data_IF_177320937025
#
_entry.id   IF_177320937025
#
_cell.length_a   1.000
_cell.length_b   1.000
_cell.length_c   1.000
_cell.angle_alpha   90.00
_cell.angle_beta   90.00
_cell.angle_gamma   90.00
#
_symmetry.space_group_name_H-M   'P 1'
#
loop_
_entity.id
_entity.type
_entity.pdbx_description
1 polymer ?
#
# COMPACT_ATOMS: atom_id res chain seq x y z
N UNK A 1 13.92 63.40 11.71
CA UNK A 1 13.68 62.60 10.90
C UNK A 1 12.67 62.22 10.54
N UNK A 2 12.42 61.97 9.46
CA UNK A 2 10.74 61.42 9.58
C UNK A 2 10.49 59.85 10.02
N UNK A 3 9.73 60.21 10.95
CA UNK A 3 8.93 58.32 11.61
C UNK A 3 8.74 57.75 10.35
N UNK A 4 8.95 56.55 10.72
CA UNK A 4 8.77 55.38 10.16
C UNK A 4 7.66 54.60 11.09
N UNK A 5 5.92 54.46 10.60
CA UNK A 5 4.87 54.60 10.64
C UNK A 5 4.43 53.35 10.45
N UNK A 6 3.58 52.12 10.99
CA UNK A 6 3.19 50.85 10.50
C UNK A 6 1.65 50.93 10.92
N UNK A 7 0.73 50.83 9.85
CA UNK A 7 -0.72 51.09 10.10
C UNK A 7 -1.23 49.50 10.16
N UNK A 8 -1.84 48.77 11.46
CA UNK A 8 -2.54 47.86 11.44
C UNK A 8 -4.31 47.74 11.74
N UNK A 9 -4.80 46.74 11.59
CA UNK A 9 -6.27 46.84 11.75
C UNK A 9 -5.90 46.72 13.69
N UNK A 10 -7.18 47.70 14.50
CA UNK A 10 -7.01 47.81 16.25
C UNK A 10 -7.29 46.78 16.42
N UNK A 11 -6.56 45.67 17.31
CA UNK A 11 -7.05 44.72 17.86
C UNK A 11 -7.50 45.22 19.06
N UNK A 12 -8.95 44.86 20.12
CA UNK A 12 -9.26 44.99 20.73
C UNK A 12 -9.31 44.31 21.80
N UNK A 13 -8.53 43.52 22.04
CA UNK A 13 -8.01 41.95 23.09
C UNK A 13 -7.24 42.44 23.89
N UNK A 14 -6.80 41.12 24.83
CA UNK A 14 -5.83 41.57 25.70
C UNK A 14 -4.93 40.11 24.91
N UNK A 15 -3.41 40.79 25.12
CA UNK A 15 -1.98 39.49 25.08
C UNK A 15 -2.21 38.27 25.23
N UNK A 16 -1.73 37.38 25.12
CA UNK A 16 -1.76 36.06 25.63
C UNK A 16 -1.18 35.86 26.93
N UNK A 17 -0.07 36.44 26.90
CA UNK A 17 0.91 36.96 27.44
C UNK A 17 0.24 38.02 28.82
N UNK A 18 -0.56 38.38 28.76
CA UNK A 18 -1.35 39.22 30.04
C UNK A 18 -2.17 38.27 30.52
N UNK A 19 -3.02 37.08 29.54
CA UNK A 19 -4.22 36.34 29.95
C UNK A 19 -3.58 35.03 30.90
N UNK A 20 -2.51 35.10 30.21
CA UNK A 20 -1.07 33.83 31.11
C UNK A 20 -0.34 34.70 32.63
N UNK A 21 -0.32 35.78 32.66
CA UNK A 21 0.34 35.96 33.80
C UNK A 21 -1.21 36.56 34.66
N UNK A 22 -2.21 37.40 34.57
CA UNK A 22 -2.76 37.50 35.20
C UNK A 22 -3.89 36.44 35.92
N UNK A 23 -3.57 34.74 34.75
CA UNK A 23 -4.20 33.74 35.96
C UNK A 23 -5.81 33.40 35.79
N UNK A 24 -6.14 34.39 34.75
CA UNK A 24 -8.06 34.33 34.48
C UNK A 24 -8.43 32.92 34.49
N UNK A 25 -7.76 32.48 33.56
CA UNK A 25 -8.25 30.75 33.13
C UNK A 25 -7.78 29.72 34.57
N UNK A 26 -8.93 29.57 35.31
CA UNK A 26 -8.66 28.82 36.60
C UNK A 26 -9.56 27.76 36.97
N UNK A 27 -10.20 27.29 35.60
CA UNK A 27 -10.86 26.37 35.42
C UNK A 27 -9.87 25.22 34.25
N UNK A 28 -9.26 23.72 35.44
CA UNK A 28 -8.15 23.73 34.41
C UNK A 28 -9.05 22.86 32.74
N UNK A 29 -10.41 22.45 32.57
CA UNK A 29 -10.89 22.24 31.50
C UNK A 29 -11.29 22.85 30.43
N UNK A 30 -11.54 24.31 30.53
CA UNK A 30 -11.86 25.56 30.20
C UNK A 30 -10.78 26.11 29.30
N UNK A 31 -9.49 26.46 30.43
CA UNK A 31 -8.01 26.38 30.28
C UNK A 31 -7.41 25.60 29.34
N UNK A 32 -7.93 23.83 28.71
CA UNK A 32 -7.35 23.35 27.88
C UNK A 32 -7.89 23.42 26.53
N UNK A 33 -9.15 23.67 26.93
CA UNK A 33 -10.46 23.48 25.69
C UNK A 33 -9.96 25.24 24.71
N UNK A 34 -9.82 26.22 25.79
CA UNK A 34 -9.24 27.79 24.71
C UNK A 34 -7.36 27.56 24.38
N UNK A 35 -6.92 27.39 25.28
CA UNK A 35 -5.47 27.15 24.87
C UNK A 35 -4.96 26.22 23.68
N UNK A 36 -6.22 25.00 23.72
CA UNK A 36 -5.79 24.13 22.57
C UNK A 36 -6.25 24.57 20.83
N UNK A 37 -7.32 25.50 21.54
CA UNK A 37 -7.93 26.07 20.45
C UNK A 37 -7.56 27.44 19.65
N UNK A 38 -6.72 28.16 20.34
CA UNK A 38 -6.33 29.43 20.27
C UNK A 38 -4.70 29.29 19.32
N UNK A 39 -4.28 27.63 20.17
CA UNK A 39 -2.64 26.93 19.70
C UNK A 39 -2.34 26.64 18.30
N UNK A 40 -4.08 25.86 18.10
CA UNK A 40 -4.55 25.32 16.57
C UNK A 40 -4.98 26.92 16.07
N UNK A 41 -5.22 27.58 15.89
CA UNK A 41 -5.43 29.10 15.19
C UNK A 41 -4.04 29.85 14.61
N UNK A 42 -3.16 29.38 15.96
CA UNK A 42 -1.45 30.12 15.34
C UNK A 42 -0.95 29.24 14.61
N UNK A 43 -0.99 27.87 14.54
CA UNK A 43 -0.60 26.92 14.39
C UNK A 43 -1.10 26.72 12.57
N UNK A 44 -2.51 26.91 12.31
CA UNK A 44 -3.05 27.31 11.07
C UNK A 44 -2.31 28.81 10.38
N UNK A 45 -2.51 29.64 11.17
CA UNK A 45 -1.58 31.10 10.73
C UNK A 45 -0.07 31.03 10.38
N UNK A 46 0.31 30.22 11.06
CA UNK A 46 1.80 30.06 11.18
C UNK A 46 2.48 29.18 9.67
N UNK A 47 1.21 28.17 9.42
CA UNK A 47 0.72 27.53 8.18
C UNK A 47 1.17 28.23 6.89
N UNK A 48 -0.11 29.29 7.21
CA UNK A 48 -0.19 30.41 6.13
C UNK A 48 0.64 31.13 5.29
N UNK A 49 1.46 31.08 6.72
CA UNK A 49 2.85 32.43 6.15
C UNK A 49 4.19 31.42 6.23
N UNK A 50 4.00 30.36 6.08
CA UNK A 50 5.33 29.33 5.80
C UNK A 50 4.92 28.98 4.74
N UNK A 51 3.72 28.67 3.94
CA UNK A 51 3.29 28.38 2.57
C UNK A 51 3.72 29.84 1.05
N UNK A 52 3.93 30.68 2.21
CA UNK A 52 3.74 31.83 1.19
C UNK A 52 5.67 32.50 1.62
N UNK A 53 6.64 31.24 1.88
CA UNK A 53 7.96 31.73 2.53
C UNK A 53 7.86 32.57 3.60
N UNK A 54 6.99 33.05 4.06
CA UNK A 54 7.36 33.95 5.77
C UNK A 54 7.86 32.80 6.74
N UNK A 55 8.74 33.23 7.59
CA UNK A 55 8.75 32.74 9.21
C UNK A 55 8.61 34.62 9.97
N UNK A 56 7.60 34.42 11.05
CA UNK A 56 7.43 35.32 11.85
C UNK A 56 8.62 36.22 12.34
N UNK A 57 9.96 34.72 12.79
CA UNK A 57 10.83 35.00 13.51
C UNK A 57 10.80 35.40 15.33
N UNK A 58 9.43 36.21 15.69
CA UNK A 58 9.40 36.64 16.68
C UNK A 58 8.23 35.34 17.57
N UNK A 59 7.83 34.24 17.64
CA UNK A 59 6.35 33.67 17.95
C UNK A 59 6.41 33.71 19.31
N UNK A 60 5.81 34.59 20.74
CA UNK A 60 6.24 34.76 21.89
C UNK A 60 4.42 34.95 22.06
N UNK A 61 3.63 34.72 23.42
CA UNK A 61 2.80 35.07 23.73
C UNK A 61 2.00 36.43 24.08
N UNK A 62 3.42 37.27 24.11
CA UNK A 62 3.15 38.90 23.35
C UNK A 62 2.56 39.29 22.10
N UNK A 63 2.89 38.23 21.14
CA UNK A 63 2.78 38.74 19.96
C UNK A 63 1.58 38.15 19.41
N UNK A 64 0.62 37.37 20.51
CA UNK A 64 -0.23 36.84 20.17
C UNK A 64 -1.56 37.66 20.95
N UNK A 65 -2.83 38.42 20.39
CA UNK A 65 -3.68 39.12 20.84
C UNK A 65 -5.16 38.07 20.96
N UNK A 66 -5.67 37.71 21.93
CA UNK A 66 -6.85 37.47 22.53
C UNK A 66 -7.90 38.51 21.80
N UNK A 67 -8.51 37.96 20.34
CA UNK A 67 -10.01 39.31 20.02
C UNK A 67 -11.08 37.88 20.10
N UNK A 68 -12.29 38.80 20.90
CA UNK A 68 -13.60 37.54 21.06
C UNK A 68 -13.56 36.15 20.97
N UNK A 69 -12.37 35.77 21.70
CA UNK A 69 -11.80 34.57 21.85
C UNK A 69 -10.95 33.68 20.96
N UNK A 70 -10.64 34.67 19.76
CA UNK A 70 -10.04 34.44 18.46
C UNK A 70 -8.70 34.57 18.59
N UNK A 71 -7.44 33.49 18.59
CA UNK A 71 -6.44 33.98 18.45
C UNK A 71 -5.61 34.92 17.32
N UNK A 72 -5.21 36.00 17.37
CA UNK A 72 -4.48 36.82 16.78
C UNK A 72 -3.26 37.18 16.63
N UNK A 73 -2.40 36.44 15.82
CA UNK A 73 -0.46 36.76 16.01
C UNK A 73 0.05 37.73 14.75
N UNK A 74 0.76 38.78 15.71
CA UNK A 74 0.47 40.30 14.98
C UNK A 74 2.16 40.18 15.25
N UNK A 75 2.82 41.48 14.42
CA UNK A 75 4.26 41.58 14.86
C UNK A 75 5.06 40.24 14.46
N UNK A 76 4.71 40.12 12.67
CA UNK A 76 6.19 39.32 12.29
C UNK A 76 6.88 40.34 11.77
N UNK A 77 7.96 39.82 12.79
CA UNK A 77 9.50 41.10 12.94
C UNK A 77 10.05 41.43 12.20
N UNK A 78 9.35 42.27 11.91
CA UNK A 78 10.12 43.19 10.18
C UNK A 78 11.44 43.92 10.95
N UNK A 79 11.91 44.49 11.94
CA UNK A 79 12.54 44.93 12.38
C UNK A 79 13.97 43.95 12.45
N UNK A 80 13.77 42.73 12.26
CA UNK A 80 14.47 41.58 12.40
C UNK A 80 15.77 41.51 10.94
N UNK A 81 14.75 42.05 9.92
CA UNK A 81 15.35 42.48 9.01
C UNK A 81 16.71 43.32 8.77
N UNK A 82 16.05 44.69 9.16
CA UNK A 82 17.07 45.52 9.29
C UNK A 82 18.75 45.32 9.79
N UNK A 83 18.43 44.48 10.72
CA UNK A 83 20.15 44.48 11.67
C UNK A 83 21.03 43.63 11.32
N UNK A 84 20.77 43.21 10.12
CA UNK A 84 21.28 42.30 9.77
C UNK A 84 22.11 40.06 10.22
N UNK A 85 21.29 40.52 11.22
CA UNK A 85 21.11 39.80 12.31
C UNK A 85 19.97 39.25 13.28
N UNK A 86 19.70 37.78 13.53
CA UNK A 86 18.37 37.76 14.19
C UNK A 86 18.67 37.62 15.54
N UNK A 87 20.43 37.48 15.89
CA UNK A 87 21.03 38.08 17.42
C UNK A 87 21.74 38.88 17.29
N UNK A 88 20.90 40.09 17.38
CA UNK A 88 21.78 41.48 17.64
C UNK A 88 21.74 41.72 19.31
N UNK A 89 23.57 40.72 19.48
CA UNK A 89 23.35 42.13 21.18
C UNK A 89 23.87 43.40 20.29
N UNK A 90 22.90 43.83 21.19
CA UNK A 90 23.11 45.65 22.02
C UNK A 90 24.93 45.07 22.26
N UNK A 91 25.43 46.89 22.42
CA UNK A 91 26.89 46.77 22.89
C UNK A 91 27.16 46.58 24.30
N UNK A 92 26.13 47.09 24.96
CA UNK A 92 25.84 46.78 26.17
C UNK A 92 25.28 44.73 26.79
N UNK A 93 25.43 43.94 25.75
CA UNK A 93 25.07 42.63 25.77
C UNK A 93 24.10 42.44 25.69
N UNK A 94 22.70 42.86 25.72
CA UNK A 94 21.16 42.70 25.55
C UNK A 94 21.01 42.05 24.54
N UNK A 95 21.11 40.83 24.04
CA UNK A 95 19.58 39.58 22.75
C UNK A 95 18.42 40.61 23.39
N UNK A 96 17.93 40.86 22.36
CA UNK A 96 16.68 41.29 21.78
C UNK A 96 15.93 40.10 21.68
N UNK A 97 14.88 40.36 22.29
CA UNK A 97 13.37 39.02 22.36
C UNK A 97 13.82 38.33 23.86
N UNK A 98 12.44 37.50 23.38
CA UNK A 98 12.35 36.58 24.95
C UNK A 98 12.89 35.54 24.72
N UNK A 99 14.21 34.89 25.18
CA UNK A 99 15.01 33.55 25.16
C UNK A 99 14.49 32.49 25.27
N UNK A 100 13.36 32.44 25.91
CA UNK A 100 12.39 31.38 26.86
C UNK A 100 11.90 30.39 25.54
N UNK A 101 11.93 31.17 24.47
CA UNK A 101 11.07 30.79 23.32
C UNK A 101 11.61 30.57 22.35
N UNK A 102 13.47 30.67 22.48
CA UNK A 102 14.41 30.71 21.16
C UNK A 102 14.31 29.61 21.09
N UNK A 103 14.28 28.31 19.83
CA UNK A 103 14.47 27.01 19.20
C UNK A 103 16.80 26.95 19.56
N UNK A 104 16.82 25.95 19.73
CA UNK A 104 18.34 25.42 20.42
C UNK A 104 18.98 26.39 18.44
N UNK A 105 18.85 25.49 17.88
CA UNK A 105 19.33 26.07 16.75
C UNK A 105 19.71 27.30 16.12
N UNK A 106 18.45 28.35 16.70
CA UNK A 106 18.82 29.56 15.96
C UNK A 106 19.60 30.30 17.12
N UNK A 107 19.91 29.65 17.97
CA UNK A 107 21.96 30.40 18.74
C UNK A 107 23.29 30.44 17.60
N UNK A 108 23.28 28.89 17.18
CA UNK A 108 23.88 28.52 16.02
C UNK A 108 24.04 29.18 15.00
N UNK A 109 22.51 29.69 14.23
CA UNK A 109 23.15 30.08 12.86
C UNK A 109 21.88 30.39 12.43
N UNK A 110 21.41 31.60 13.51
CA UNK A 110 20.81 33.08 13.05
C UNK A 110 18.88 32.84 12.20
N UNK A 111 18.81 31.22 11.99
CA UNK A 111 17.94 31.25 10.98
C UNK A 111 16.96 30.90 11.42
N UNK A 112 15.74 31.35 11.40
CA UNK A 112 14.22 30.81 11.44
C UNK A 112 13.98 30.14 10.62
N UNK A 113 13.16 29.28 11.15
CA UNK A 113 12.53 28.07 10.17
C UNK A 113 10.92 27.90 10.90
N UNK A 114 10.14 27.10 9.84
CA UNK A 114 9.03 26.62 10.33
C UNK A 114 8.97 25.46 11.50
N UNK A 115 10.16 24.67 11.92
CA UNK A 115 10.38 24.04 12.99
C UNK A 115 11.57 24.77 14.17
N UNK A 116 11.96 25.62 14.00
CA UNK A 116 12.26 26.90 14.98
C UNK A 116 10.87 27.46 15.64
N UNK A 117 9.58 27.62 14.80
CA UNK A 117 8.45 28.06 15.01
C UNK A 117 7.36 27.32 15.65
N UNK A 118 7.40 25.97 15.33
CA UNK A 118 7.34 24.69 15.92
C UNK A 118 7.60 24.54 17.33
N UNK A 119 8.78 24.87 18.05
CA UNK A 119 9.30 24.90 18.95
C UNK A 119 8.87 25.88 19.95
N UNK A 120 8.74 27.24 19.81
CA UNK A 120 8.08 28.27 20.23
C UNK A 120 6.70 28.37 20.49
N UNK A 121 5.90 28.09 19.22
CA UNK A 121 4.36 27.31 19.45
C UNK A 121 4.12 26.18 20.56
N UNK A 122 5.04 25.27 20.61
CA UNK A 122 5.30 24.15 21.74
C UNK A 122 5.71 24.49 23.35
N UNK A 123 6.67 25.58 22.95
CA UNK A 123 6.67 26.56 24.99
C UNK A 123 5.60 27.43 25.18
N UNK A 124 5.10 28.22 23.79
CA UNK A 124 3.30 28.47 24.41
C UNK A 124 2.35 27.75 24.66
N UNK A 125 2.14 26.71 24.22
CA UNK A 125 1.17 25.48 24.27
C UNK A 125 1.53 25.29 25.96
N UNK A 126 2.91 24.88 26.41
CA UNK A 126 3.20 24.07 27.94
C UNK A 126 2.75 25.49 28.37
N UNK A 127 3.04 26.91 28.79
CA UNK A 127 2.63 27.59 29.19
C UNK A 127 1.04 28.03 29.50
N UNK A 128 0.36 28.16 28.33
CA UNK A 128 -0.79 28.24 28.55
C UNK A 128 -1.57 27.08 28.85
N UNK A 129 -1.14 25.82 29.09
CA UNK A 129 -1.83 24.35 30.17
C UNK A 129 -1.46 24.58 30.72
N UNK A 130 -0.36 24.72 31.56
CA UNK A 130 0.09 25.12 33.49
C UNK A 130 0.78 26.42 34.07
N UNK A 131 0.41 27.46 33.38
CA UNK A 131 1.10 28.85 33.93
C UNK A 131 2.36 28.97 33.85
N UNK A 132 3.07 27.86 33.61
CA UNK A 132 4.22 28.05 34.10
C UNK A 132 5.32 27.55 33.10
N UNK A 133 6.13 28.41 32.55
CA UNK A 133 7.12 28.60 31.30
C UNK A 133 7.79 26.92 31.63
N UNK A 134 8.17 26.00 30.67
CA UNK A 134 9.17 24.91 30.55
C UNK A 134 9.79 25.02 30.97
N UNK A 135 11.40 25.99 30.18
CA UNK A 135 11.97 26.48 30.56
C UNK A 135 12.57 27.61 31.48
N UNK A 136 13.59 27.44 32.51
CA UNK A 136 13.82 28.64 33.59
C UNK A 136 15.20 28.47 33.59
N UNK A 137 16.10 29.30 33.79
CA UNK A 137 17.09 29.46 34.55
C UNK A 137 17.44 30.91 35.37
N UNK A 138 18.67 30.90 36.42
CA UNK A 138 18.73 31.73 36.68
C UNK A 138 19.28 32.53 36.33
N UNK A 139 20.10 32.36 34.73
CA UNK A 139 20.57 33.18 34.36
C UNK A 139 20.51 33.25 32.91
N UNK A 140 20.95 33.32 31.83
CA UNK A 140 20.98 33.04 30.11
C UNK A 140 21.80 31.64 30.41
N UNK A 141 22.78 31.38 30.21
CA UNK A 141 23.43 30.14 30.59
C UNK A 141 22.86 29.06 30.93
N UNK A 142 22.30 29.03 32.23
CA UNK A 142 21.64 28.11 32.90
C UNK A 142 20.19 28.19 31.72
N UNK A 143 19.39 29.24 31.21
CA UNK A 143 18.27 29.05 30.52
C UNK A 143 18.66 28.27 29.15
N UNK A 144 19.25 28.73 28.52
CA UNK A 144 19.95 28.27 27.31
C UNK A 144 20.12 26.78 27.24
N UNK A 145 21.24 26.45 28.43
CA UNK A 145 21.48 25.21 28.52
C UNK A 145 20.01 23.77 28.95
N UNK A 146 18.86 24.29 29.29
CA UNK A 146 18.03 23.61 29.89
C UNK A 146 17.30 23.78 28.49
N UNK A 147 17.06 24.42 27.89
CA UNK A 147 16.90 24.95 26.40
C UNK A 147 17.56 23.86 25.34
N UNK A 148 18.37 23.44 25.31
CA UNK A 148 19.41 22.92 24.75
C UNK A 148 19.23 21.18 25.14
N UNK A 149 19.26 20.85 26.49
CA UNK A 149 18.64 19.32 26.70
C UNK A 149 17.62 18.82 26.18
N UNK A 150 16.53 20.02 26.68
CA UNK A 150 14.76 19.62 26.62
C UNK A 150 14.22 19.49 27.49
N UNK A 151 15.04 19.78 29.22
CA UNK A 151 14.93 19.25 30.15
C UNK A 151 13.68 20.39 30.92
N UNK A 152 12.28 20.01 30.41
CA UNK A 152 11.58 20.48 31.52
C UNK A 152 10.16 20.01 32.57
N UNK A 153 9.75 20.30 33.32
CA UNK A 153 8.87 19.80 34.15
C UNK A 153 7.98 19.11 33.25
N UNK A 154 7.70 17.96 33.41
CA UNK A 154 6.38 17.14 32.65
C UNK A 154 5.71 17.10 33.89
N UNK A 155 5.92 16.93 34.64
CA UNK A 155 5.01 16.68 36.04
C UNK A 155 3.89 18.11 36.26
N UNK A 156 4.52 19.21 35.75
CA UNK A 156 3.71 20.50 35.69
C UNK A 156 2.42 20.32 34.91
N UNK A 157 2.37 19.10 33.58
CA UNK A 157 1.53 19.32 33.33
C UNK A 157 0.22 17.97 33.87
N UNK A 158 0.87 17.12 34.60
CA UNK A 158 0.23 16.11 35.48
C UNK A 158 -0.60 17.37 36.23
N UNK A 159 0.09 18.19 37.14
CA UNK A 159 0.02 18.69 37.88
C UNK A 159 -1.76 19.83 37.79
N UNK A 160 -1.06 19.88 36.59
CA UNK A 160 -2.41 20.87 35.96
C UNK A 160 -3.46 20.06 34.93
N UNK A 161 -3.68 18.45 35.02
CA UNK A 161 -4.51 17.42 34.73
C UNK A 161 -4.93 18.07 33.15
N UNK A 162 -3.50 17.76 32.59
CA UNK A 162 -3.59 18.01 31.01
C UNK A 162 -3.79 16.51 30.62
N UNK A 163 -4.57 16.34 29.42
CA UNK A 163 -5.00 15.12 28.61
C UNK A 163 -3.66 14.56 28.41
N UNK A 164 -3.67 13.22 28.56
CA UNK A 164 -2.13 12.51 28.01
C UNK A 164 -1.75 12.14 26.62
N UNK A 165 -2.69 12.53 25.75
CA UNK A 165 -2.31 12.64 24.70
C UNK A 165 -1.69 14.30 23.91
N UNK A 166 -2.53 14.93 24.61
CA UNK A 166 -1.89 16.32 24.32
C UNK A 166 -0.36 16.58 25.38
N UNK A 167 -0.41 16.11 26.23
CA UNK A 167 1.34 15.62 26.84
C UNK A 167 2.35 15.05 25.73
N UNK A 168 1.72 14.13 24.97
CA UNK A 168 2.77 13.92 23.82
C UNK A 168 2.95 14.85 23.22
N UNK A 169 1.77 15.62 22.58
CA UNK A 169 2.04 17.22 21.16
C UNK A 169 3.16 17.76 22.66
N UNK A 170 2.85 18.65 23.75
CA UNK A 170 3.71 19.17 24.46
C UNK A 170 5.09 18.63 24.58
N UNK A 171 5.41 16.94 24.76
CA UNK A 171 6.45 16.59 24.70
C UNK A 171 7.47 16.28 23.18
N UNK A 172 6.85 17.35 22.06
CA UNK A 172 7.12 16.76 21.19
C UNK A 172 7.32 18.14 20.14
N UNK A 173 6.42 19.21 19.75
CA UNK A 173 6.87 20.21 19.81
C UNK A 173 8.11 21.22 20.24
N UNK A 174 8.79 21.17 21.63
CA UNK A 174 9.50 21.78 21.99
C UNK A 174 10.76 21.23 21.95
N UNK A 175 11.14 19.55 21.78
CA UNK A 175 12.17 19.03 21.01
C UNK A 175 13.31 19.36 20.66
N UNK A 176 14.50 19.42 21.37
CA UNK A 176 15.78 20.13 21.17
C UNK A 176 16.37 20.08 19.73
N UNK A 177 16.23 18.40 19.04
CA UNK A 177 15.98 18.56 17.50
C UNK A 177 15.11 18.94 16.92
N UNK A 178 15.34 19.76 15.86
CA UNK A 178 14.71 20.26 15.01
C UNK A 178 13.80 18.82 13.79
N UNK A 179 14.74 17.96 14.04
CA UNK A 179 14.11 16.76 13.08
C UNK A 179 13.15 15.63 13.96
N UNK A 180 13.25 15.43 15.25
CA UNK A 180 12.47 14.86 16.31
C UNK A 180 11.11 15.85 16.09
N UNK A 181 10.83 17.14 16.35
CA UNK A 181 10.12 17.71 16.54
C UNK A 181 8.62 17.29 15.46
N UNK A 182 7.74 18.40 15.35
CA UNK A 182 6.78 18.10 14.32
C UNK A 182 7.67 18.90 12.90
N UNK A 183 6.93 18.53 11.59
CA UNK A 183 7.39 18.68 10.83
C UNK A 183 6.88 20.17 9.97
N UNK A 184 5.49 20.98 10.31
CA UNK A 184 4.98 21.81 9.93
C UNK A 184 4.53 21.89 11.12
N UNK A 185 3.78 23.55 11.00
CA UNK A 185 2.90 24.03 11.99
C UNK A 185 1.55 23.74 11.82
N UNK A 186 1.09 22.89 10.51
CA UNK A 186 0.39 22.30 10.47
C UNK A 186 0.05 20.51 10.57
N UNK A 187 1.06 20.16 10.90
CA UNK A 187 1.35 18.95 11.56
C UNK A 187 0.80 18.34 13.07
N UNK A 188 1.09 19.97 13.63
CA UNK A 188 0.76 19.90 14.69
C UNK A 188 -0.76 20.38 15.52
N UNK A 189 -0.79 21.34 14.40
CA UNK A 189 -2.59 21.44 14.45
C UNK A 189 -3.15 20.90 14.07
N UNK A 190 -2.86 19.33 13.31
CA UNK A 190 -3.94 17.92 12.92
C UNK A 190 -3.68 17.56 13.96
N UNK A 191 -2.98 17.28 14.65
CA UNK A 191 -2.71 16.30 16.03
C UNK A 191 -3.49 16.80 17.55
N UNK A 192 -3.31 18.37 17.33
CA UNK A 192 -4.86 19.18 18.33
C UNK A 192 -5.95 18.93 18.07
N UNK A 193 -6.13 19.35 16.41
CA UNK A 193 -7.65 18.46 16.23
C UNK A 193 -7.87 17.16 16.34
N UNK A 194 -6.94 15.98 16.15
CA UNK A 194 -7.53 14.56 16.72
C UNK A 194 -7.94 14.73 17.87
N UNK A 195 -7.26 15.65 18.81
CA UNK A 195 -7.45 15.17 20.20
C UNK A 195 -8.78 15.67 20.89
N UNK A 196 -8.99 17.01 20.67
CA UNK A 196 -10.42 17.54 20.21
C UNK A 196 -11.53 16.65 20.43
N UNK A 197 -11.39 15.64 18.91
CA UNK A 197 -12.36 14.81 18.42
C UNK A 197 -12.31 13.43 19.22
N UNK A 198 -11.45 13.11 20.20
CA UNK A 198 -10.98 11.73 21.05
C UNK A 198 -10.04 11.19 20.31
N UNK A 199 -9.56 11.71 19.02
CA UNK A 199 -8.62 10.45 18.09
C UNK A 199 -6.89 10.37 18.99
N UNK A 200 -6.47 9.61 19.00
CA UNK A 200 -4.92 9.53 19.11
C UNK A 200 -4.27 10.61 17.86
N UNK A 201 -2.99 11.56 18.74
CA UNK A 201 -2.44 12.06 18.03
C UNK A 201 -1.09 11.15 16.95
N UNK A 202 -1.39 11.35 15.55
CA UNK A 202 0.16 10.95 14.65
C UNK A 202 1.45 11.23 15.45
N UNK A 203 1.55 12.26 16.21
CA UNK A 203 2.76 11.81 16.81
C UNK A 203 3.52 10.58 17.96
N UNK A 204 2.59 9.98 18.29
CA UNK A 204 2.58 9.36 18.70
C UNK A 204 3.41 8.17 18.40
N UNK A 205 2.80 7.38 17.51
CA UNK A 205 3.15 6.63 16.53
C UNK A 205 4.64 6.97 15.60
N UNK A 206 4.87 8.30 14.93
CA UNK A 206 5.99 8.76 14.59
C UNK A 206 6.97 8.59 15.95
N UNK A 207 7.18 9.49 17.52
CA UNK A 207 7.64 8.91 17.99
C UNK A 207 8.22 7.50 18.98
N UNK A 208 7.32 6.69 18.51
CA UNK A 208 7.78 5.18 18.17
C UNK A 208 8.43 4.32 17.81
N UNK A 209 8.29 4.81 16.17
CA UNK A 209 8.84 4.30 15.13
C UNK A 209 10.56 5.17 14.82
N UNK A 210 10.89 6.48 15.52
CA UNK A 210 11.77 6.71 15.54
C UNK A 210 12.45 6.38 16.94
N UNK A 211 11.92 5.91 18.29
CA UNK A 211 12.40 5.20 19.07
C UNK A 211 13.43 3.69 18.82
N UNK A 212 12.62 3.27 18.13
CA UNK A 212 13.06 1.90 17.76
C UNK A 212 13.84 1.85 15.97
N UNK A 213 14.20 3.29 15.73
CA UNK A 213 14.80 3.77 14.74
C UNK A 213 16.51 4.17 15.43
N UNK A 214 16.26 5.23 16.40
CA UNK A 214 17.54 5.63 17.33
C UNK A 214 17.83 4.65 17.69
N UNK A 215 17.56 3.53 18.56
CA UNK A 215 17.79 2.30 18.93
C UNK A 215 18.97 1.12 18.04
N UNK A 216 18.08 0.97 16.69
CA UNK A 216 18.79 0.31 15.60
C UNK A 216 19.73 0.96 15.63
N UNK A 217 19.73 2.28 15.67
CA UNK A 217 21.55 3.07 14.42
C UNK A 217 22.43 2.58 15.83
N UNK A 218 21.95 2.76 17.48
CA UNK A 218 23.13 2.26 18.76
C UNK A 218 23.15 1.06 18.81
N UNK A 219 22.39 0.24 18.11
CA UNK A 219 22.71 -1.21 17.91
C UNK A 219 22.31 -1.97 16.88
N UNK A 220 23.19 -1.64 16.10
CA UNK A 220 23.25 -2.40 14.86
C UNK A 220 23.88 -3.69 14.60
N UNK A 221 24.12 -4.66 15.19
CA UNK A 221 23.98 -5.72 15.35
C UNK A 221 22.57 -6.50 15.66
N UNK A 222 22.29 -5.97 16.58
CA UNK A 222 20.79 -6.38 17.27
C UNK A 222 19.46 -6.04 16.10
N UNK A 223 19.97 -4.75 15.34
CA UNK A 223 18.64 -4.60 14.39
C UNK A 223 18.94 -5.64 13.38
N UNK A 224 20.04 -5.54 12.59
CA UNK A 224 20.63 -7.04 11.58
C UNK A 224 20.08 -8.00 11.96
N UNK A 225 20.36 -8.54 12.97
CA UNK A 225 19.82 -9.95 13.16
C UNK A 225 18.54 -10.15 13.48
N UNK A 226 17.63 -8.87 14.36
CA UNK A 226 16.14 -8.65 13.84
C UNK A 226 15.91 -8.99 12.42
N UNK A 227 16.28 -7.93 11.70
CA UNK A 227 16.04 -7.74 10.09
C UNK A 227 15.90 -9.57 9.68
N UNK A 228 17.37 -10.15 9.60
CA UNK A 228 17.70 -11.45 9.28
C UNK A 228 16.44 -12.44 9.75
N UNK A 229 15.84 -12.40 11.40
CA UNK A 229 14.84 -13.23 11.80
C UNK A 229 13.60 -13.02 10.66
N UNK A 230 13.28 -11.72 10.15
CA UNK A 230 11.94 -11.89 9.92
C UNK A 230 11.97 -11.74 8.39
N UNK A 231 13.48 -12.20 7.53
CA UNK A 231 13.48 -12.23 6.22
C UNK A 231 13.61 -13.92 6.24
N UNK A 232 13.96 -14.38 7.38
CA UNK A 232 13.94 -15.62 7.60
C UNK A 232 12.58 -16.82 8.00
N UNK A 233 11.34 -15.82 8.61
CA UNK A 233 10.43 -16.00 8.75
C UNK A 233 9.52 -15.86 7.57
N UNK A 234 9.49 -14.71 6.94
CA UNK A 234 9.21 -14.94 5.65
C UNK A 234 9.40 -15.95 4.42
N UNK A 235 10.61 -16.15 4.51
CA UNK A 235 11.22 -17.12 4.01
C UNK A 235 10.69 -19.20 4.32
N UNK A 236 10.40 -18.83 5.36
CA UNK A 236 10.12 -20.23 5.52
C UNK A 236 8.45 -20.31 5.22
N UNK A 237 8.11 -19.12 5.63
CA UNK A 237 6.07 -19.05 5.04
C UNK A 237 6.28 -19.06 3.70
N UNK A 238 7.02 -18.36 3.09
CA UNK A 238 7.14 -18.71 1.35
C UNK A 238 7.31 -19.80 0.86
N UNK A 239 8.52 -20.68 1.20
CA UNK A 239 8.66 -22.00 1.24
C UNK A 239 7.89 -22.84 1.57
N UNK A 240 7.20 -22.49 2.45
CA UNK A 240 5.64 -23.75 2.95
C UNK A 240 4.98 -23.21 1.87
N UNK A 241 4.49 -21.99 1.19
CA UNK A 241 3.07 -22.06 0.69
C UNK A 241 3.84 -22.37 -1.11
N UNK A 242 5.03 -22.92 -1.46
CA UNK A 242 5.61 -22.96 -2.57
C UNK A 242 5.43 -24.91 -2.16
N UNK A 243 6.03 -25.17 -1.62
CA UNK A 243 6.17 -26.92 -1.17
C UNK A 243 4.47 -27.47 -1.03
N UNK A 244 3.50 -26.92 -0.59
CA UNK A 244 2.27 -27.07 -0.44
C UNK A 244 1.63 -26.90 -1.83
N UNK A 245 2.02 -25.61 -2.90
CA UNK A 245 1.64 -25.72 -4.10
C UNK A 245 2.57 -26.88 -4.85
N UNK A 246 3.19 -27.39 -4.80
CA UNK A 246 4.04 -28.80 -5.18
C UNK A 246 3.32 -30.01 -4.92
N UNK A 247 2.66 -30.27 -3.68
CA UNK A 247 1.95 -31.30 -3.98
C UNK A 247 0.59 -31.80 -4.17
N UNK A 248 -0.01 -30.06 -4.26
CA UNK A 248 -1.39 -29.72 -5.47
C UNK A 248 -0.90 -30.42 -6.77
N UNK A 249 0.18 -29.78 -7.60
CA UNK A 249 0.59 -29.99 -8.80
C UNK A 249 0.87 -31.33 -8.83
N UNK A 250 1.41 -32.49 -8.02
CA UNK A 250 2.04 -33.86 -8.10
C UNK A 250 0.35 -34.57 -8.17
N UNK A 251 -0.76 -34.22 -7.14
CA UNK A 251 -1.81 -34.90 -7.47
C UNK A 251 -2.48 -34.98 -8.65
N UNK A 252 -2.54 -33.85 -8.83
CA UNK A 252 -3.29 -32.93 -10.31
C UNK A 252 -2.88 -34.05 -11.48
N UNK A 253 -1.05 -34.20 -11.69
CA UNK A 253 -0.76 -34.87 -12.43
C UNK A 253 -1.03 -36.17 -12.25
N UNK A 254 -1.04 -36.64 -11.03
CA UNK A 254 -1.24 -38.54 -11.40
C UNK A 254 -2.64 -38.77 -11.45
N UNK A 255 -3.77 -38.06 -11.12
CA UNK A 255 -5.18 -37.58 -11.56
C UNK A 255 -5.60 -38.22 -12.89
N UNK A 256 -4.45 -36.76 -13.71
CA UNK A 256 -4.62 -36.77 -15.30
C UNK A 256 -3.67 -37.97 -15.87
N UNK A 257 -3.02 -38.43 -15.32
CA UNK A 257 -2.51 -40.27 -15.68
C UNK A 257 -2.79 -41.44 -15.75
N UNK A 258 -3.68 -41.11 -15.00
CA UNK A 258 -4.65 -42.59 -14.13
C UNK A 258 -6.32 -42.25 -15.42
N UNK A 259 -6.12 -41.36 -15.53
CA UNK A 259 -7.33 -40.77 -16.49
C UNK A 259 -7.29 -41.42 -17.87
N UNK A 260 -6.05 -41.00 -18.61
CA UNK A 260 -5.55 -41.23 -20.37
C UNK A 260 -5.19 -43.05 -20.42
N UNK A 261 -4.28 -43.25 -18.78
CA UNK A 261 -4.05 -45.08 -19.17
C UNK A 261 -5.24 -45.68 -19.15
N UNK A 262 -6.12 -44.90 -18.44
CA UNK A 262 -7.90 -45.98 -18.46
C UNK A 262 -8.60 -45.48 -19.81
N UNK A 263 -8.17 -44.76 -20.02
CA UNK A 263 -9.10 -43.58 -21.68
C UNK A 263 -8.33 -44.12 -22.66
N UNK A 264 -6.89 -44.92 -22.51
CA UNK A 264 -6.26 -45.64 -23.48
C UNK A 264 -6.63 -47.26 -23.22
N UNK A 265 -6.96 -47.86 -22.31
CA UNK A 265 -7.54 -49.12 -22.62
C UNK A 265 -9.04 -49.33 -22.65
N UNK A 266 -9.78 -48.18 -22.29
CA UNK A 266 -11.15 -48.11 -23.07
C UNK A 266 -11.25 -48.26 -24.80
N UNK A 267 -10.37 -47.23 -25.40
CA UNK A 267 -10.21 -47.65 -26.83
C UNK A 267 -9.32 -48.82 -27.44
N UNK A 268 -8.58 -49.72 -26.47
CA UNK A 268 -8.37 -50.53 -26.84
C UNK A 268 -9.42 -51.81 -26.49
N UNK A 269 -9.82 -51.90 -26.06
CA UNK A 269 -11.25 -52.48 -25.58
C UNK A 269 -12.68 -52.48 -26.63
N UNK A 270 -12.13 -51.48 -27.15
CA UNK A 270 -13.45 -50.86 -28.47
C UNK A 270 -12.77 -51.23 -29.78
N UNK A 271 -11.39 -51.50 -30.01
CA UNK A 271 -10.55 -51.59 -31.11
C UNK A 271 -10.84 -53.55 -31.19
N UNK A 272 -10.33 -54.34 -29.93
CA UNK A 272 -10.98 -55.23 -30.26
C UNK A 272 -12.49 -55.87 -30.52
N UNK A 273 -13.20 -55.18 -29.99
CA UNK A 273 -14.81 -55.79 -30.33
C UNK A 273 -14.83 -55.31 -31.93
N UNK A 274 -14.73 -53.77 -32.71
CA UNK A 274 -14.73 -53.53 -33.92
C UNK A 274 -13.70 -54.85 -34.82
N UNK A 275 -12.62 -55.64 -34.42
CA UNK A 275 -12.15 -56.49 -35.11
C UNK A 275 -12.44 -57.82 -35.24
N UNK A 276 -13.53 -57.70 -34.66
CA UNK A 276 -14.42 -59.28 -33.54
C UNK A 276 -13.51 -60.33 -33.01
N UNK A 277 -12.89 -59.22 -32.13
CA UNK A 277 -12.10 -60.20 -31.27
C UNK A 277 -12.65 -60.68 -29.91
N UNK A 278 -13.99 -60.69 -30.02
CA UNK A 278 -14.83 -60.74 -28.79
C UNK A 278 -14.40 -60.90 -27.97
N UNK A 279 -13.73 -62.34 -27.40
CA UNK A 279 -13.54 -62.62 -26.12
C UNK A 279 -12.01 -62.11 -25.62
N UNK A 280 -11.40 -61.31 -26.52
CA UNK A 280 -10.17 -60.21 -25.86
C UNK A 280 -11.29 -58.97 -25.22
N UNK A 281 -11.67 -58.50 -26.02
CA UNK A 281 -12.80 -57.28 -25.93
C UNK A 281 -13.38 -57.85 -24.52
N UNK A 282 -14.13 -58.82 -24.23
CA UNK A 282 -14.95 -59.23 -22.75
C UNK A 282 -14.00 -59.77 -21.91
N UNK A 283 -13.02 -59.58 -22.36
CA UNK A 283 -11.87 -59.47 -20.89
C UNK A 283 -11.40 -58.38 -20.47
N UNK A 284 -11.30 -57.20 -21.33
CA UNK A 284 -10.94 -55.96 -21.59
C UNK A 284 -11.59 -55.02 -20.63
N UNK A 285 -13.58 -55.41 -21.41
CA UNK A 285 -14.31 -54.35 -20.70
C UNK A 285 -14.73 -55.37 -19.25
N UNK A 286 -14.10 -56.22 -18.92
CA UNK A 286 -14.66 -56.88 -17.77
C UNK A 286 -13.11 -56.49 -16.81
N UNK A 287 -12.15 -56.08 -16.91
CA UNK A 287 -10.96 -55.50 -16.26
C UNK A 287 -11.66 -54.08 -15.88
N UNK A 288 -12.02 -53.50 -16.95
CA UNK A 288 -12.39 -52.21 -17.21
C UNK A 288 -13.63 -52.00 -16.02
N UNK A 289 -14.54 -52.40 -16.05
CA UNK A 289 -15.76 -52.54 -15.11
C UNK A 289 -15.14 -52.58 -13.14
N UNK A 290 -14.60 -53.82 -13.52
CA UNK A 290 -13.44 -54.00 -12.02
C UNK A 290 -13.06 -52.85 -11.36
N UNK A 291 -12.56 -51.85 -12.34
CA UNK A 291 -11.58 -51.00 -11.74
C UNK A 291 -12.10 -49.54 -11.02
N UNK A 292 -11.85 -49.61 -9.81
CA UNK A 292 -12.80 -48.25 -8.92
C UNK A 292 -11.51 -47.03 -8.46
N UNK A 293 -10.38 -47.08 -9.83
CA UNK A 293 -9.51 -45.75 -8.99
C UNK A 293 -10.16 -44.42 -9.36
N UNK A 294 -9.24 -43.21 -9.16
CA UNK A 294 -9.50 -42.04 -9.52
C UNK A 294 -9.60 -42.17 -11.71
N UNK A 295 -10.53 -41.49 -11.84
CA UNK A 295 -11.09 -41.37 -12.96
C UNK A 295 -11.90 -42.04 -13.65
N UNK A 296 -12.36 -43.40 -12.78
CA UNK A 296 -13.07 -44.08 -13.20
C UNK A 296 -14.72 -44.32 -13.45
N UNK A 297 -15.00 -43.14 -12.38
CA UNK A 297 -16.40 -42.61 -12.64
C UNK A 297 -16.86 -42.14 -13.89
N UNK A 298 -16.34 -40.71 -14.75
CA UNK A 298 -16.79 -40.64 -15.92
C UNK A 298 -17.04 -41.37 -17.25
N UNK A 299 -15.92 -42.61 -17.07
CA UNK A 299 -15.87 -43.19 -18.34
C UNK A 299 -16.54 -44.78 -18.03
N UNK A 300 -17.44 -44.65 -16.86
CA UNK A 300 -18.70 -45.25 -16.80
C UNK A 300 -19.44 -46.03 -17.61
N UNK A 301 -20.46 -45.09 -18.23
CA UNK A 301 -21.01 -45.23 -18.99
C UNK A 301 -21.02 -46.10 -20.79
N UNK A 302 -19.42 -45.99 -20.73
CA UNK A 302 -18.76 -46.40 -22.18
C UNK A 302 -18.14 -47.70 -21.76
N UNK A 303 -18.03 -47.95 -20.41
CA UNK A 303 -17.82 -49.45 -20.04
C UNK A 303 -18.92 -49.88 -20.02
N UNK A 304 -19.96 -49.34 -19.60
CA UNK A 304 -21.19 -50.40 -19.27
C UNK A 304 -22.05 -50.35 -21.00
N UNK A 305 -21.79 -49.54 -21.76
CA UNK A 305 -22.22 -49.81 -23.39
C UNK A 305 -21.26 -50.63 -24.27
N UNK A 306 -20.08 -50.79 -23.86
CA UNK A 306 -19.09 -52.07 -24.17
C UNK A 306 -19.95 -53.14 -24.23
N UNK A 307 -20.23 -53.42 -22.74
CA UNK A 307 -20.65 -54.57 -21.41
C UNK A 307 -21.91 -54.80 -22.11
N UNK A 308 -22.93 -54.04 -22.99
CA UNK A 308 -23.87 -53.81 -23.53
C UNK A 308 -23.56 -54.82 -25.05
N UNK A 309 -23.03 -53.79 -25.32
CA UNK A 309 -22.86 -54.71 -26.98
C UNK A 309 -22.32 -56.31 -26.95
N UNK A 310 -21.92 -56.70 -26.11
CA UNK A 310 -21.22 -58.07 -26.03
C UNK A 310 -22.05 -58.89 -24.79
N UNK A 311 -23.24 -58.65 -24.56
CA UNK A 311 -24.11 -59.54 -23.75
C UNK A 311 -23.77 -59.75 -22.14
N UNK A 312 -23.30 -58.98 -22.11
CA UNK A 312 -22.37 -58.85 -20.66
C UNK A 312 -23.51 -58.24 -19.03
N UNK A 313 -24.44 -57.30 -20.24
CA UNK A 313 -24.76 -56.68 -19.06
C UNK A 313 -26.16 -57.02 -18.15
N UNK A 314 -25.93 -56.94 -17.38
CA UNK A 314 -27.60 -57.48 -16.15
C UNK A 314 -28.81 -57.22 -16.51
N UNK A 315 -29.98 -57.62 -16.93
CA UNK A 315 -31.26 -57.63 -17.08
C UNK A 315 -32.07 -56.74 -16.43
N UNK A 316 -31.50 -55.44 -16.10
CA UNK A 316 -32.44 -54.35 -15.60
C UNK A 316 -31.69 -53.09 -16.12
N UNK A 317 -32.44 -52.98 -17.45
CA UNK A 317 -32.17 -51.62 -18.34
C UNK A 317 -33.09 -51.73 -19.52
N UNK A 318 -34.63 -51.52 -18.95
CA UNK A 318 -35.47 -52.06 -19.59
C UNK A 318 -35.75 -50.62 -21.08
N UNK A 319 -35.98 -50.76 -22.03
CA UNK A 319 -36.18 -49.61 -22.89
C UNK A 319 -35.19 -48.19 -23.63
N UNK A 320 -34.54 -48.77 -23.81
CA UNK A 320 -33.90 -47.95 -25.30
C UNK A 320 -33.97 -48.60 -26.59
N UNK A 321 -34.41 -47.79 -27.51
CA UNK A 321 -34.80 -47.82 -29.10
C UNK A 321 -33.79 -48.55 -29.32
N UNK A 322 -33.38 -48.75 -30.97
CA UNK A 322 -32.77 -48.62 -31.89
C UNK A 322 -31.75 -47.16 -32.05
N UNK A 323 -31.57 -46.46 -31.46
CA UNK A 323 -31.11 -44.98 -31.67
C UNK A 323 -30.09 -44.20 -32.46
N UNK A 324 -29.92 -43.68 -33.17
CA UNK A 324 -29.22 -43.03 -34.01
C UNK A 324 -27.75 -42.78 -33.16
N UNK A 325 -27.97 -42.64 -31.92
CA UNK A 325 -26.97 -42.44 -30.81
C UNK A 325 -25.46 -43.41 -31.18
N UNK A 326 -26.09 -44.87 -31.42
CA UNK A 326 -25.25 -46.16 -31.50
C UNK A 326 -24.38 -46.04 -33.18
N UNK A 327 -25.04 -45.05 -33.80
CA UNK A 327 -24.52 -45.21 -34.89
C UNK A 327 -23.40 -43.81 -35.03
N UNK A 328 -23.64 -42.50 -34.00
CA UNK A 328 -23.34 -41.61 -33.96
C UNK A 328 -21.89 -41.88 -33.23
N UNK A 329 -22.34 -42.77 -31.96
CA UNK A 329 -20.89 -43.40 -31.28
C UNK A 329 -20.19 -44.25 -32.20
N UNK A 330 -20.46 -45.06 -32.76
CA UNK A 330 -19.39 -45.44 -34.05
C UNK A 330 -18.68 -44.79 -34.72
N UNK A 331 -19.51 -43.61 -34.98
CA UNK A 331 -18.81 -42.18 -35.81
C UNK A 331 -17.84 -41.68 -35.31
N UNK A 332 -18.24 -41.50 -33.98
CA UNK A 332 -17.38 -40.60 -33.10
C UNK A 332 -16.07 -41.66 -32.71
N UNK A 333 -16.26 -42.89 -32.12
CA UNK A 333 -14.74 -43.65 -31.85
C UNK A 333 -14.36 -43.59 -33.23
N UNK A 334 -14.70 -44.18 -34.41
CA UNK A 334 -13.70 -43.79 -35.37
C UNK A 334 -12.90 -42.52 -36.16
N UNK A 335 -13.64 -41.59 -35.51
CA UNK A 335 -13.03 -40.11 -35.68
C UNK A 335 -11.76 -39.72 -34.59
N UNK A 336 -12.19 -40.45 -33.22
CA UNK A 336 -11.24 -40.45 -32.14
C UNK A 336 -10.44 -41.57 -32.52
N UNK A 337 -9.96 -42.45 -33.19
CA UNK A 337 -8.94 -43.40 -33.37
C UNK A 337 -7.97 -42.78 -34.48
N UNK A 338 -8.75 -41.89 -35.45
CA UNK A 338 -8.27 -41.20 -36.53
C UNK A 338 -7.73 -39.77 -36.19
N UNK A 339 -7.78 -39.44 -34.78
CA UNK A 339 -7.14 -38.45 -34.51
C UNK A 339 -6.17 -38.73 -33.60
N UNK A 340 -6.27 -39.80 -32.68
CA UNK A 340 -4.97 -39.96 -32.21
C UNK A 340 -4.00 -41.14 -32.70
N UNK A 341 -4.31 -41.69 -33.59
CA UNK A 341 -3.45 -42.39 -34.48
C UNK A 341 -2.63 -41.76 -36.21
N UNK A 342 -3.15 -41.06 -36.08
CA UNK A 342 -2.92 -40.12 -37.54
C UNK A 342 -2.75 -40.20 -38.75
N UNK A 343 -3.80 -41.48 -38.95
CA UNK A 343 -3.66 -42.19 -40.36
C UNK A 343 -4.67 -41.11 -40.60
N UNK A 344 -4.30 -40.68 -42.00
CA UNK A 344 -5.56 -39.10 -42.57
C UNK A 344 -6.70 -39.85 -42.93
N UNK A 345 -7.79 -38.84 -43.66
CA UNK A 345 -9.20 -39.12 -44.11
C UNK A 345 -9.33 -40.14 -45.22
N UNK A 346 -8.09 -40.08 -46.12
CA UNK A 346 -8.49 -40.40 -47.66
C UNK A 346 -8.68 -42.04 -47.82
N UNK A 347 -8.46 -42.92 -46.54
CA UNK A 347 -8.31 -44.37 -47.05
C UNK A 347 -10.22 -44.95 -46.53
N UNK A 348 -10.31 -44.16 -45.68
CA UNK A 348 -11.70 -44.68 -44.73
C UNK A 348 -13.31 -44.61 -45.82
N UNK A 349 -12.83 -43.48 -46.98
CA UNK A 349 -13.68 -43.40 -47.89
C UNK A 349 -14.10 -44.98 -48.62
N UNK A 350 -12.66 -45.51 -48.96
CA UNK A 350 -12.95 -46.58 -49.43
C UNK A 350 -13.80 -47.92 -49.02
N UNK A 351 -13.74 -47.81 -47.72
CA UNK A 351 -14.29 -48.97 -47.04
C UNK A 351 -16.13 -48.84 -47.24
N UNK A 352 -16.42 -48.00 -46.95
CA UNK A 352 -18.02 -47.89 -47.28
C UNK A 352 -18.64 -47.79 -48.65
N UNK A 353 -17.52 -47.88 -49.47
CA UNK A 353 -18.42 -48.01 -50.98
C UNK A 353 -18.36 -49.77 -51.37
N UNK A 354 -17.51 -50.61 -50.34
CA UNK A 354 -17.39 -52.11 -51.01
C UNK A 354 -19.04 -52.70 -50.79
N UNK A 355 -18.97 -52.45 -49.55
CA UNK A 355 -20.60 -52.74 -48.99
C UNK A 355 -22.18 -52.45 -49.70
N UNK A 356 -21.59 -51.19 -50.58
CA UNK A 356 -23.05 -51.20 -51.15
C UNK A 356 -23.35 -51.37 -52.37
N UNK A 357 -22.76 -52.12 -52.93
CA UNK A 357 -22.60 -52.93 -54.58
C UNK A 357 -22.81 -54.62 -54.69
N UNK A 358 -23.76 -54.93 -54.14
CA UNK A 358 -24.69 -55.54 -54.85
C UNK A 358 -26.06 -55.84 -55.07
N UNK A 359 -26.41 -55.96 -56.59
CA UNK A 359 -27.52 -55.65 -56.92
C UNK A 359 -28.87 -56.92 -56.85
N UNK A 360 -30.07 -56.02 -56.95
CA UNK A 360 -30.56 -55.54 -58.75
C UNK A 360 -31.05 -54.60 -58.64
N UNK A 361 -31.03 -53.41 -58.90
CA UNK A 361 -32.37 -52.65 -60.63
C UNK A 361 -33.79 -52.42 -60.12
N UNK A 362 -34.23 -51.34 -60.36
CA UNK A 362 -34.93 -50.87 -61.13
C UNK A 362 -35.70 -49.51 -61.41
N UNK A 363 -35.85 -49.22 -62.60
CA UNK A 363 -36.46 -47.75 -63.03
C UNK A 363 -35.77 -46.56 -62.30
N UNK A 364 -36.18 -45.22 -63.46
CA UNK A 364 -35.90 -44.00 -63.57
C UNK A 364 -37.08 -43.25 -64.43
N UNK A 365 -36.84 -41.31 -64.17
CA UNK A 365 -35.44 -40.80 -64.00
C UNK A 365 -36.63 -39.57 -63.19
N UNK A 366 -36.00 -38.61 -63.75
CA UNK A 366 -36.79 -36.92 -63.09
C UNK A 366 -36.59 -36.39 -61.70
N UNK A 367 -36.40 -35.14 -61.04
CA UNK A 367 -36.24 -33.80 -62.13
C UNK A 367 -35.40 -32.51 -61.67
N UNK A 368 -34.73 -31.81 -61.95
CA UNK A 368 -34.73 -30.70 -61.31
C UNK A 368 -34.30 -29.98 -60.02
N UNK A 369 -33.53 -28.95 -59.81
CA UNK A 369 -33.33 -27.98 -58.83
C UNK A 369 -31.84 -27.13 -58.35
N UNK A 370 -32.26 -25.89 -58.52
CA UNK A 370 -30.76 -24.52 -58.44
C UNK A 370 -31.27 -24.98 -56.66
N UNK A 371 -30.30 -23.94 -55.69
CA UNK A 371 -29.08 -22.71 -56.39
C UNK A 371 -28.25 -22.57 -54.95
N UNK A 372 -27.22 -22.18 -55.52
CA UNK A 372 -26.70 -20.56 -54.95
C UNK A 372 -27.18 -20.40 -53.02
N UNK A 373 -26.04 -19.82 -52.41
CA UNK A 373 -25.07 -19.40 -52.33
C UNK A 373 -24.17 -19.65 -51.16
N UNK A 374 -22.96 -19.05 -50.56
CA UNK A 374 -22.06 -17.82 -50.69
C UNK A 374 -20.65 -18.47 -49.86
N UNK A 375 -20.13 -17.63 -49.67
CA UNK A 375 -18.51 -17.10 -48.91
C UNK A 375 -18.69 -15.55 -48.16
N UNK A 376 -17.43 -14.92 -48.06
CA UNK A 376 -16.20 -15.32 -47.51
C UNK A 376 -15.07 -14.56 -46.22
N UNK A 377 -14.12 -15.15 -46.28
CA UNK A 377 -12.93 -14.29 -45.75
C UNK A 377 -12.62 -14.07 -44.20
N UNK A 378 -11.04 -14.22 -44.40
CA UNK A 378 -10.30 -13.41 -43.54
C UNK A 378 -9.79 -12.21 -43.65
N UNK A 379 -9.04 -11.26 -42.70
CA UNK A 379 -7.95 -10.94 -42.96
C UNK A 379 -6.39 -11.00 -41.98
N UNK A 380 -5.08 -10.82 -42.11
CA UNK A 380 -4.13 -11.45 -42.00
C UNK A 380 -3.20 -10.38 -41.44
N UNK A 381 -2.16 -10.17 -41.21
CA UNK A 381 -0.83 -9.64 -41.27
C UNK A 381 0.17 -9.01 -39.51
N UNK A 382 1.40 -9.37 -39.53
CA UNK A 382 2.42 -9.38 -39.04
C UNK A 382 2.72 -8.13 -37.76
N UNK A 383 4.38 -7.90 -37.63
CA UNK A 383 4.78 -7.74 -36.52
C UNK A 383 5.95 -7.20 -37.11
N UNK A 384 7.26 -6.06 -36.34
CA UNK A 384 8.48 -5.21 -36.40
C UNK A 384 9.08 -5.17 -35.58
N UNK A 385 10.12 -5.13 -35.42
CA UNK A 385 11.11 -4.92 -34.19
C UNK A 385 12.48 -3.30 -34.12
N UNK A 386 12.87 -2.86 -32.89
CA UNK A 386 13.52 -1.84 -33.46
C UNK A 386 14.56 -2.20 -32.05
N UNK A 387 15.46 -1.88 -32.32
CA UNK A 387 17.50 -1.94 -31.75
C UNK A 387 17.59 -1.06 -30.58
N UNK A 388 18.41 -1.53 -29.75
CA UNK A 388 18.89 -0.77 -28.72
C UNK A 388 20.26 0.04 -29.22
N UNK A 389 20.79 1.14 -28.94
CA UNK A 389 21.86 1.94 -29.17
C UNK A 389 22.39 2.40 -27.94
N UNK A 390 23.77 3.63 -27.47
CA UNK A 390 24.42 3.54 -26.01
C UNK A 390 25.33 4.64 -26.32
N UNK A 391 25.85 5.82 -25.78
CA UNK A 391 26.83 6.81 -26.08
C UNK A 391 27.01 7.69 -24.64
N UNK A 392 28.32 7.72 -24.00
CA UNK A 392 28.88 8.32 -22.68
C UNK A 392 29.54 9.42 -22.74
N UNK A 393 29.43 10.40 -21.88
CA UNK A 393 30.50 11.50 -21.89
C UNK A 393 30.16 12.52 -20.88
N UNK A 394 30.38 12.31 -19.65
CA UNK A 394 31.74 13.89 -19.36
C UNK A 394 31.49 15.32 -18.87
N UNK A 395 31.51 15.36 -17.73
CA UNK A 395 31.77 16.78 -16.71
C UNK A 395 33.07 17.55 -17.23
N UNK A 396 32.74 18.89 -17.59
CA UNK A 396 34.15 19.77 -17.26
C UNK A 396 34.31 20.13 -15.74
N UNK A 397 35.07 21.11 -15.24
CA UNK A 397 35.10 21.89 -13.63
C UNK A 397 35.07 23.03 -13.76
N UNK A 398 34.98 23.78 -13.16
CA UNK A 398 35.22 24.96 -12.93
C UNK A 398 36.05 25.55 -11.90
N UNK A 399 36.81 26.88 -12.11
CA UNK A 399 37.87 27.05 -11.11
C UNK A 399 37.17 28.59 -9.83
N UNK A 400 37.61 28.60 -8.59
CA UNK A 400 37.92 29.50 -7.93
C UNK A 400 38.15 30.67 -8.19
N UNK A 401 37.74 32.01 -8.27
CA UNK A 401 38.01 32.97 -8.45
C UNK A 401 37.92 34.32 -6.79
N UNK A 402 38.54 35.38 -6.75
CA UNK A 402 38.73 35.77 -5.44
C UNK A 402 37.70 37.36 -5.70
N UNK A 403 37.56 38.20 -4.19
CA UNK A 403 36.41 38.84 -4.61
C UNK A 403 37.35 40.38 -5.18
N UNK A 404 36.27 41.18 -4.67
CA UNK A 404 36.91 42.70 -5.17
C UNK A 404 36.54 43.69 -3.86
N UNK A 405 36.78 45.00 -3.87
CA UNK A 405 36.16 46.07 -2.93
C UNK A 405 35.08 46.71 -2.55
#
# INVERSE_FOLDING_TARGET
DPELFIVIPLLTGQTLREILIDGTLTNPKERQERVVAWTRELADALQHAHALGVVHRDVEPGNVMIVADRAVLFDFGVARWTDGSATTLTDEGNLIGTPEFMAPELVDSERTTPRSEVFALGVTLFWGLTGKKPFAGRDRASLFRAIAQGEFDVEALRRARVDPHLIAVVKAAPEPDPYDRYESAAAMGDDLRRIQVGDAPRILRRRLLRSLFRWARRNTAAAIFGALLVVGAMATVGLGAYLRRGEAAYRTAEESQALRDLDFALTDAFVELLEGRTSEAREAFQALSRHEGPGARPLRPEIDLGLRSLGLASSDASSADESPAFQAFASASAFLVSATTGVGEADAARATERTRKRSPSSSSPQETGRRVCASPAQPSVSAASVTRGSVRSSRPASRRTAPFS
#
